data_IF_962770209490
#
_entry.id   IF_962770209490
#
_cell.length_a   1.000
_cell.length_b   1.000
_cell.length_c   1.000
_cell.angle_alpha   90.00
_cell.angle_beta   90.00
_cell.angle_gamma   90.00
#
_symmetry.space_group_name_H-M   'P 1'
#
loop_
_entity.id
_entity.type
_entity.pdbx_description
1 polymer ?
#
# COMPACT_ATOMS: atom_id res chain seq x y z
N UNK A 1 2.74 8.46 -0.54
CA UNK A 1 2.79 9.69 0.45
C UNK A 1 1.71 9.90 1.24
N UNK A 2 1.42 10.08 2.65
CA UNK A 2 -0.03 10.52 3.22
C UNK A 2 -0.06 12.06 3.10
N UNK A 3 -0.74 12.43 2.74
CA UNK A 3 -1.06 14.34 2.20
C UNK A 3 -1.30 15.01 3.47
N UNK A 4 -0.79 16.20 3.23
CA UNK A 4 -1.36 17.05 4.83
C UNK A 4 -3.27 16.95 4.75
N UNK A 5 -3.59 17.21 6.22
CA UNK A 5 -5.11 17.20 6.60
C UNK A 5 -5.58 18.11 5.46
N UNK A 6 -5.24 19.33 5.45
CA UNK A 6 -5.85 19.79 4.16
C UNK A 6 -6.03 19.48 3.02
N UNK A 7 -5.26 18.59 2.74
CA UNK A 7 -5.01 18.19 0.91
C UNK A 7 -6.25 17.00 1.01
N UNK A 8 -6.32 16.17 2.24
CA UNK A 8 -6.62 14.88 1.98
C UNK A 8 -9.00 14.94 2.27
N UNK A 9 -9.22 16.11 2.97
CA UNK A 9 -10.20 17.14 3.03
C UNK A 9 -10.70 17.20 1.41
N UNK A 10 -9.64 17.86 0.52
CA UNK A 10 -10.22 17.66 -1.14
C UNK A 10 -10.21 16.29 -1.20
N UNK A 11 -9.60 15.49 -1.19
CA UNK A 11 -9.98 13.92 -1.56
C UNK A 11 -11.14 13.99 -1.05
N UNK A 12 -12.05 13.96 -0.32
CA UNK A 12 -12.76 13.56 0.34
C UNK A 12 -13.90 14.23 -0.75
N UNK A 13 -13.79 15.24 -0.82
CA UNK A 13 -14.53 15.91 -1.93
C UNK A 13 -14.80 15.57 -3.46
N UNK A 14 -13.40 15.19 -4.12
CA UNK A 14 -13.63 14.05 -5.11
C UNK A 14 -14.14 12.91 -5.05
N UNK A 15 -13.70 12.04 -3.94
CA UNK A 15 -14.11 10.78 -3.87
C UNK A 15 -15.91 10.75 -3.74
N UNK A 16 -16.53 11.86 -2.86
CA UNK A 16 -18.08 11.88 -3.01
C UNK A 16 -18.19 12.59 -4.44
N UNK A 17 -17.86 13.56 -4.92
CA UNK A 17 -18.10 14.25 -6.33
C UNK A 17 -17.87 12.56 -7.85
N UNK A 18 -16.67 11.86 -7.25
CA UNK A 18 -16.85 10.63 -8.16
C UNK A 18 -18.12 9.80 -7.40
N UNK A 19 -18.94 10.06 -6.90
CA UNK A 19 -20.21 8.66 -6.60
C UNK A 19 -19.73 7.63 -5.57
N UNK A 20 -18.83 7.68 -4.90
CA UNK A 20 -18.24 7.03 -3.49
C UNK A 20 -19.21 7.10 -2.22
N UNK A 21 -19.78 6.51 -1.20
CA UNK A 21 -20.18 7.02 -0.47
C UNK A 21 -19.61 6.26 1.54
N UNK A 22 -18.39 5.67 0.82
CA UNK A 22 -17.88 5.11 1.88
C UNK A 22 -16.29 5.10 1.30
N UNK A 23 -15.37 5.51 2.24
CA UNK A 23 -13.62 5.67 2.49
C UNK A 23 -12.78 4.27 3.58
N UNK A 24 -12.56 3.53 3.06
CA UNK A 24 -11.85 3.09 3.83
C UNK A 24 -10.42 3.23 3.78
N UNK A 25 -9.77 3.29 5.18
CA UNK A 25 -8.66 3.95 5.34
C UNK A 25 -7.59 2.96 5.92
N UNK A 26 -6.92 2.65 5.73
CA UNK A 26 -5.81 2.06 6.49
C UNK A 26 -4.67 3.13 6.90
N UNK A 27 -4.90 3.64 8.74
CA UNK A 27 -3.96 4.89 8.81
C UNK A 27 -2.33 4.41 9.31
N UNK A 28 -1.94 2.98 9.47
CA UNK A 28 -0.35 3.29 9.91
C UNK A 28 0.14 3.78 10.83
N UNK A 29 1.31 4.03 10.93
CA UNK A 29 1.96 4.92 11.71
C UNK A 29 1.72 6.42 11.51
N UNK A 30 0.69 6.88 10.55
CA UNK A 30 0.17 7.95 10.37
C UNK A 30 -1.09 8.38 11.42
N UNK A 31 -1.77 7.04 11.61
CA UNK A 31 -2.59 7.60 13.21
C UNK A 31 -1.98 8.04 14.37
N UNK A 32 -2.71 8.65 15.48
CA UNK A 32 -2.47 9.25 16.35
C UNK A 32 -2.50 8.22 17.64
N UNK A 33 -1.69 7.21 17.69
CA UNK A 33 -1.64 6.07 18.88
C UNK A 33 -0.96 6.39 19.75
N UNK A 34 -1.40 6.08 20.68
CA UNK A 34 -1.06 6.35 22.24
C UNK A 34 0.13 5.88 22.18
N UNK A 35 0.45 4.91 22.26
CA UNK A 35 2.30 4.10 22.09
C UNK A 35 2.82 5.15 20.84
N UNK A 36 3.80 6.45 21.51
CA UNK A 36 4.69 6.69 20.48
C UNK A 36 5.74 5.78 19.48
N UNK A 37 5.39 5.14 19.96
CA UNK A 37 6.58 4.12 18.97
C UNK A 37 6.11 4.11 17.66
N UNK A 38 4.73 3.77 18.01
CA UNK A 38 3.89 3.45 16.30
C UNK A 38 3.77 4.50 15.54
N UNK A 39 3.61 5.89 15.85
CA UNK A 39 4.05 7.09 15.42
C UNK A 39 4.88 7.67 14.59
N UNK A 40 4.78 8.20 13.45
CA UNK A 40 5.88 8.67 12.64
C UNK A 40 6.15 10.22 13.28
N UNK A 41 7.01 11.09 12.80
CA UNK A 41 6.74 12.37 13.02
C UNK A 41 5.56 13.07 12.48
N UNK A 42 5.47 12.56 10.89
CA UNK A 42 4.27 13.45 10.47
C UNK A 42 2.57 12.87 10.54
N UNK A 43 2.88 12.05 11.68
CA UNK A 43 1.59 11.80 12.11
C UNK A 43 0.37 12.96 12.39
N UNK A 44 -0.86 12.44 12.07
CA UNK A 44 -2.00 13.29 11.81
C UNK A 44 -2.22 13.44 13.54
N UNK A 45 -2.76 14.49 14.25
CA UNK A 45 -3.20 14.80 15.60
C UNK A 45 -4.93 14.52 15.30
N UNK A 46 -4.84 14.15 16.64
CA UNK A 46 -6.73 13.67 17.00
C UNK A 46 -7.92 14.35 16.16
N UNK A 47 -7.66 15.62 16.17
CA UNK A 47 -8.08 16.50 15.34
C UNK A 47 -8.44 17.02 13.92
N UNK A 48 -7.43 16.34 13.73
CA UNK A 48 -7.02 16.32 12.11
C UNK A 48 -8.45 14.66 11.62
N UNK A 49 -8.34 13.88 12.74
CA UNK A 49 -8.82 12.51 12.30
C UNK A 49 -10.47 13.21 12.70
N UNK A 50 -10.36 13.68 13.55
CA UNK A 50 -12.15 14.41 13.90
C UNK A 50 -12.67 15.71 12.60
N UNK A 51 -11.55 16.38 12.10
CA UNK A 51 -12.19 16.90 10.89
C UNK A 51 -12.26 16.08 9.70
N UNK A 52 -12.02 15.24 9.31
CA UNK A 52 -11.92 14.38 8.49
C UNK A 52 -13.50 13.19 8.66
N UNK A 53 -13.28 12.93 9.96
CA UNK A 53 -14.87 12.32 9.90
C UNK A 53 -16.03 13.34 9.67
N UNK A 54 -15.90 14.38 10.19
CA UNK A 54 -17.13 15.71 10.38
C UNK A 54 -17.26 16.40 8.89
N UNK A 55 -16.06 16.12 7.81
CA UNK A 55 -16.11 16.79 6.59
C UNK A 55 -16.69 15.26 5.82
N UNK A 56 -16.00 14.17 6.47
CA UNK A 56 -17.02 13.09 5.25
C UNK A 56 -18.56 12.74 5.68
N UNK A 57 -18.67 12.83 7.17
CA UNK A 57 -20.41 13.00 7.57
C UNK A 57 -20.80 14.05 6.66
N UNK A 58 -20.32 15.49 6.78
CA UNK A 58 -20.75 16.46 5.45
C UNK A 58 -21.26 15.90 4.24
N UNK A 59 -20.62 15.01 3.88
CA UNK A 59 -20.41 14.60 2.16
C UNK A 59 -21.15 13.40 2.07
N UNK A 60 -21.93 12.67 3.05
CA UNK A 60 -22.86 11.70 3.46
C UNK A 60 -21.78 10.52 3.03
N UNK A 61 -20.28 10.35 2.97
CA UNK A 61 -19.27 8.98 3.28
C UNK A 61 -19.39 8.80 3.99
N UNK A 62 -19.14 7.53 4.39
CA UNK A 62 -18.90 6.32 6.16
C UNK A 62 -17.35 6.37 5.98
N UNK A 63 -16.82 6.42 7.09
CA UNK A 63 -15.24 6.54 7.33
C UNK A 63 -15.37 4.76 7.91
N UNK A 64 -14.33 3.49 7.10
CA UNK A 64 -14.06 2.66 7.69
C UNK A 64 -13.34 2.43 7.96
N UNK A 65 -12.65 2.24 8.92
CA UNK A 65 -11.07 2.26 9.03
C UNK A 65 -10.51 0.80 9.00
N UNK A 66 -9.58 0.66 8.72
CA UNK A 66 -8.67 -0.64 8.75
C UNK A 66 -7.70 -0.68 8.99
N UNK A 67 -7.56 -1.46 10.44
CA UNK A 67 -6.11 -1.83 10.93
C UNK A 67 -5.92 -3.50 11.26
N UNK A 68 -4.79 -3.06 10.44
CA UNK A 68 -4.27 -4.50 10.85
C UNK A 68 -4.08 -5.03 12.06
N UNK A 69 -4.21 -6.96 12.33
CA UNK A 69 -4.59 -7.35 13.37
C UNK A 69 -3.88 -8.44 13.54
N UNK A 70 -2.82 -9.10 12.31
CA UNK A 70 -2.55 -10.70 12.18
C UNK A 70 -1.55 -10.67 11.54
N UNK A 71 -1.45 -10.21 10.09
CA UNK A 71 -0.59 -10.06 9.07
C UNK A 71 -0.23 -8.59 8.76
N UNK A 72 0.54 -7.90 8.13
CA UNK A 72 0.87 -7.08 7.90
C UNK A 72 1.12 -5.88 8.79
N UNK A 73 1.48 -6.45 9.73
CA UNK A 73 1.97 -5.97 11.32
C UNK A 73 3.05 -5.38 11.49
N UNK A 74 3.61 -5.13 10.09
CA UNK A 74 5.36 -4.17 10.01
C UNK A 74 5.25 -2.77 10.97
N UNK A 75 4.39 -2.49 10.87
CA UNK A 75 4.75 -0.65 11.63
C UNK A 75 4.47 -1.02 12.72
N UNK A 76 4.18 -2.71 13.65
CA UNK A 76 3.97 -2.93 15.37
C UNK A 76 5.18 -3.21 15.19
N UNK A 77 5.44 -4.44 14.62
CA UNK A 77 6.38 -5.49 15.03
C UNK A 77 8.35 -5.28 14.25
N UNK A 78 8.07 -4.22 14.21
CA UNK A 78 9.60 -3.22 13.83
C UNK A 78 10.17 -3.17 15.01
N UNK A 79 9.36 -2.94 16.07
CA UNK A 79 10.09 -2.00 17.20
C UNK A 79 10.58 -3.22 18.03
N UNK A 80 11.61 -3.63 19.01
CA UNK A 80 11.75 -4.27 19.72
C UNK A 80 10.98 -4.44 20.78
N UNK A 81 10.62 -3.86 21.27
CA UNK A 81 9.43 -3.63 22.43
C UNK A 81 8.01 -4.51 22.38
N UNK A 82 8.07 -4.60 20.79
CA UNK A 82 7.36 -5.76 20.73
C UNK A 82 7.72 -7.32 19.82
N UNK A 83 8.80 -7.15 19.93
CA UNK A 83 9.14 -8.37 19.13
C UNK A 83 8.91 -9.60 20.15
N UNK A 84 8.25 -9.45 21.37
CA UNK A 84 7.51 -10.77 21.92
C UNK A 84 5.93 -11.27 21.39
N UNK A 85 6.17 -10.50 20.34
CA UNK A 85 4.46 -10.71 19.84
C UNK A 85 4.69 -11.29 18.38
N UNK A 86 5.29 -11.50 17.94
CA UNK A 86 6.17 -11.83 16.34
C UNK A 86 6.12 -13.23 16.45
N UNK A 87 5.21 -13.66 15.37
CA UNK A 87 5.39 -15.59 15.21
C UNK A 87 6.53 -15.97 15.17
N UNK A 88 7.42 -15.33 14.16
CA UNK A 88 8.69 -15.80 14.34
C UNK A 88 9.89 -14.81 14.30
N UNK A 89 10.54 -14.56 15.32
CA UNK A 89 11.78 -14.17 15.76
C UNK A 89 12.08 -13.11 14.66
N UNK A 90 12.78 -13.41 13.55
CA UNK A 90 13.11 -12.68 12.41
C UNK A 90 12.26 -12.01 11.40
N UNK A 91 10.57 -12.30 11.42
CA UNK A 91 9.77 -12.00 10.40
C UNK A 91 8.54 -10.70 11.56
N UNK A 92 9.10 -9.53 11.20
CA UNK A 92 8.06 -8.67 11.62
C UNK A 92 6.60 -7.89 11.13
N UNK A 93 5.79 -9.18 10.14
CA UNK A 93 5.21 -8.73 9.13
C UNK A 93 3.80 -9.60 10.12
N UNK A 94 3.66 -10.53 10.63
CA UNK A 94 3.13 -11.45 11.30
C UNK A 94 3.08 -11.69 13.06
N UNK A 95 2.25 -11.24 13.43
CA UNK A 95 1.63 -11.49 14.84
C UNK A 95 1.10 -12.55 15.28
N UNK A 96 2.18 -13.15 15.93
CA UNK A 96 1.31 -14.88 17.16
C UNK A 96 0.34 -14.64 17.35
N UNK A 97 -0.65 -15.68 17.06
CA UNK A 97 -1.99 -15.65 17.25
C UNK A 97 -1.85 -16.47 18.86
N UNK A 98 -2.04 -15.46 20.14
CA UNK A 98 -2.51 -16.50 21.07
C UNK A 98 -2.89 -14.99 22.20
N UNK A 99 -3.39 -15.29 23.24
CA UNK A 99 -4.25 -14.21 24.03
C UNK A 99 -3.57 -12.65 23.96
N UNK A 100 -2.67 -12.55 24.78
CA UNK A 100 -1.94 -11.03 24.98
C UNK A 100 -2.14 -10.56 23.40
N UNK A 101 -1.93 -11.14 22.31
CA UNK A 101 -1.61 -10.96 20.89
C UNK A 101 -3.21 -9.85 20.47
N UNK A 102 -3.86 -10.58 20.90
CA UNK A 102 -5.27 -10.76 20.34
C UNK A 102 -6.13 -9.21 21.63
N UNK A 103 -5.12 -9.04 22.71
CA UNK A 103 -5.76 -7.75 23.48
C UNK A 103 -5.05 -6.90 23.10
N UNK A 104 -3.83 -7.00 22.38
CA UNK A 104 -2.72 -5.91 21.63
C UNK A 104 -3.72 -5.14 20.81
N UNK A 105 -4.22 -5.91 19.83
CA UNK A 105 -4.91 -5.92 18.56
C UNK A 105 -6.30 -5.08 19.08
N UNK A 106 -6.89 -5.78 19.94
CA UNK A 106 -8.25 -5.12 20.57
C UNK A 106 -7.88 -3.69 21.34
N UNK A 107 -6.86 -3.40 21.72
CA UNK A 107 -6.64 -2.17 21.94
C UNK A 107 -6.70 -1.16 21.22
N UNK A 108 -5.71 -1.77 20.19
CA UNK A 108 -5.45 -0.57 18.63
C UNK A 108 -6.98 -0.80 18.22
N UNK A 109 -7.36 -1.20 18.29
CA UNK A 109 -9.04 -1.32 17.46
C UNK A 109 -10.06 -0.16 18.69
N UNK A 110 -9.57 -0.49 19.66
CA UNK A 110 -10.40 0.75 20.84
C UNK A 110 -9.81 2.02 20.46
N UNK A 111 -8.32 2.39 20.08
CA UNK A 111 -7.88 3.69 20.31
C UNK A 111 -8.77 4.30 18.89
N UNK A 112 -9.03 3.49 18.15
CA UNK A 112 -9.60 3.47 16.44
C UNK A 112 -10.59 4.19 16.53
N UNK A 113 -11.50 3.54 17.73
CA UNK A 113 -13.22 3.62 17.79
C UNK A 113 -13.32 4.61 18.32
N UNK A 114 -12.61 5.24 19.74
CA UNK A 114 -12.71 6.18 20.62
C UNK A 114 -12.61 7.83 19.29
N UNK A 115 -11.97 7.41 18.20
CA UNK A 115 -11.62 9.08 17.49
C UNK A 115 -12.64 8.92 16.74
N UNK A 116 -13.18 7.61 16.03
CA UNK A 116 -14.06 7.46 14.91
C UNK A 116 -15.54 6.37 15.38
N UNK A 117 -16.14 7.11 16.49
CA UNK A 117 -17.34 6.25 16.97
C UNK A 117 -18.47 5.99 16.59
N UNK A 118 -18.22 6.68 15.04
CA UNK A 118 -19.84 6.99 14.04
C UNK A 118 -19.45 5.88 13.40
N UNK A 119 -18.06 4.61 13.13
CA UNK A 119 -18.20 3.66 12.00
C UNK A 119 -19.46 2.54 11.99
N UNK A 120 -19.94 1.82 11.16
CA UNK A 120 -20.72 0.89 11.44
C UNK A 120 -19.52 -0.61 11.06
N UNK A 121 -18.91 -0.40 10.56
CA UNK A 121 -17.83 -0.68 9.96
C UNK A 121 -16.24 -1.26 10.32
N UNK A 122 -15.69 -2.22 10.29
CA UNK A 122 -14.01 -1.66 10.50
C UNK A 122 -13.86 -3.01 10.08
N UNK A 123 -12.64 -3.01 9.28
CA UNK A 123 -12.11 -4.10 8.65
C UNK A 123 -10.35 -4.52 9.53
N UNK A 124 -10.24 -5.91 10.15
CA UNK A 124 -9.76 -6.14 10.98
C UNK A 124 -8.31 -6.42 9.76
N UNK A 125 -8.34 -6.49 8.47
CA UNK A 125 -7.09 -6.99 7.82
C UNK A 125 -7.22 -8.44 7.63
N UNK A 126 -5.61 -9.19 8.24
CA UNK A 126 -5.90 -11.03 8.19
C UNK A 126 -5.65 -11.31 7.52
N UNK A 127 -4.96 -10.89 6.26
CA UNK A 127 -4.73 -11.35 4.84
C UNK A 127 -2.94 -11.57 4.84
N UNK A 128 -2.60 -12.50 3.83
CA UNK A 128 -1.71 -13.35 4.17
C UNK A 128 -0.87 -13.80 5.18
N UNK A 129 -1.03 -14.25 5.85
CA UNK A 129 -0.67 -14.89 7.19
C UNK A 129 0.14 -16.10 7.17
N UNK A 130 1.03 -16.71 6.16
CA UNK A 130 1.74 -17.56 5.39
C UNK A 130 1.90 -18.41 6.76
N UNK A 131 2.78 -17.52 8.33
CA UNK A 131 3.56 -18.20 9.09
C UNK A 131 2.91 -18.37 10.38
N UNK A 132 1.87 -18.49 10.53
CA UNK A 132 0.69 -18.63 11.62
C UNK A 132 1.13 -20.00 11.98
N UNK A 133 1.26 -20.18 13.10
CA UNK A 133 1.48 -21.59 13.38
C UNK A 133 2.88 -22.34 13.14
N UNK A 134 3.73 -21.65 12.58
CA UNK A 134 4.68 -21.76 12.25
C UNK A 134 6.42 -21.99 13.46
N UNK A 135 5.84 -20.84 14.02
CA UNK A 135 6.43 -20.26 15.16
C UNK A 135 6.30 -20.14 16.65
N UNK A 136 5.78 -19.54 17.32
CA UNK A 136 5.68 -19.20 18.52
C UNK A 136 4.30 -19.53 18.94
N UNK A 137 3.56 -19.78 17.89
CA UNK A 137 2.00 -19.99 18.20
C UNK A 137 1.91 -21.73 17.68
N UNK A 138 2.78 -22.31 17.50
CA UNK A 138 2.83 -23.90 17.07
C UNK A 138 2.02 -24.64 17.96
N UNK A 139 2.29 -24.69 19.11
CA UNK A 139 1.78 -25.23 20.01
C UNK A 139 0.27 -25.00 20.54
N UNK A 140 -0.46 -23.83 20.44
CA UNK A 140 -1.76 -23.28 19.83
C UNK A 140 -2.91 -23.89 18.85
N UNK A 141 -1.71 -24.05 17.66
CA UNK A 141 -2.18 -24.25 16.40
C UNK A 141 -2.42 -25.78 16.46
N UNK A 142 -1.81 -26.39 17.00
CA UNK A 142 -2.00 -27.94 17.33
C UNK A 142 -3.12 -28.36 18.10
N UNK A 143 -3.42 -27.77 19.24
CA UNK A 143 -4.09 -27.87 20.22
C UNK A 143 -5.64 -26.97 19.78
N UNK A 144 -5.66 -26.12 18.63
CA UNK A 144 -6.93 -25.75 18.49
C UNK A 144 -7.15 -26.54 17.08
N UNK A 145 -6.11 -27.32 16.88
CA UNK A 145 -6.81 -28.74 15.50
C UNK A 145 -6.03 -28.05 14.40
N UNK A 146 -5.25 -27.16 14.11
CA UNK A 146 -5.14 -26.83 12.71
C UNK A 146 -4.66 -24.89 12.92
N UNK A 147 -4.25 -24.56 11.96
CA UNK A 147 -4.06 -22.98 11.61
C UNK A 147 -4.59 -22.08 11.55
N UNK A 148 -5.97 -22.57 10.73
CA UNK A 148 -7.25 -21.99 10.67
C UNK A 148 -7.98 -21.73 11.60
N UNK A 149 -8.20 -22.76 12.44
CA UNK A 149 -8.88 -22.97 13.98
C UNK A 149 -8.34 -21.86 14.84
N UNK A 150 -6.84 -21.62 14.68
CA UNK A 150 -6.29 -21.17 15.06
C UNK A 150 -6.69 -19.15 14.99
N UNK A 151 -6.53 -19.08 13.51
CA UNK A 151 -6.72 -17.91 12.94
C UNK A 151 -8.50 -17.11 13.46
N UNK A 152 -9.31 -18.31 12.95
CA UNK A 152 -10.39 -17.56 13.55
C UNK A 152 -10.86 -17.70 14.85
N UNK A 153 -10.02 -18.41 15.91
CA UNK A 153 -9.63 -17.99 17.33
C UNK A 153 -9.79 -16.60 17.75
N UNK A 154 -7.88 -16.30 17.04
CA UNK A 154 -7.66 -15.04 17.13
C UNK A 154 -8.99 -14.02 16.68
N UNK A 155 -9.38 -13.81 15.83
CA UNK A 155 -10.80 -13.34 14.51
C UNK A 155 -11.63 -12.66 15.13
N UNK A 156 -12.29 -14.03 16.25
CA UNK A 156 -13.27 -14.16 16.54
C UNK A 156 -13.27 -13.51 18.46
N UNK A 157 -12.18 -13.30 19.08
CA UNK A 157 -12.07 -12.17 20.11
C UNK A 157 -12.03 -10.93 19.41
N UNK A 158 -11.56 -10.46 18.36
CA UNK A 158 -11.56 -9.14 17.96
C UNK A 158 -13.24 -9.04 17.19
N UNK A 159 -13.57 -9.89 16.30
CA UNK A 159 -15.31 -9.80 16.35
C UNK A 159 -16.10 -9.85 17.59
N UNK A 160 -16.19 -10.23 18.76
CA UNK A 160 -16.59 -9.79 19.71
C UNK A 160 -16.17 -8.57 20.18
N UNK A 161 -15.32 -8.20 20.76
CA UNK A 161 -14.68 -6.67 20.93
C UNK A 161 -15.49 -5.56 20.32
N UNK A 162 -15.64 -5.87 18.71
CA UNK A 162 -16.51 -4.89 17.52
C UNK A 162 -17.60 -5.01 18.18
N UNK A 163 -18.59 -6.18 18.00
CA UNK A 163 -19.80 -6.16 18.05
C UNK A 163 -20.58 -5.70 19.40
N UNK A 164 -19.77 -5.89 20.59
CA UNK A 164 -20.64 -4.97 21.53
C UNK A 164 -20.21 -3.39 21.86
N UNK A 165 -19.64 -3.25 20.40
CA UNK A 165 -19.70 -2.09 20.31
C UNK A 165 -20.31 -1.17 19.02
N UNK A 166 -21.31 -2.24 18.41
CA UNK A 166 -22.30 -1.92 17.30
C UNK A 166 -21.22 -1.94 15.93
N UNK A 167 -20.04 -2.51 16.05
CA UNK A 167 -19.63 -2.28 14.36
C UNK A 167 -19.33 -4.02 14.05
N UNK A 168 -19.68 -3.84 12.81
CA UNK A 168 -19.53 -5.04 11.83
C UNK A 168 -18.04 -5.32 11.68
N UNK A 169 -16.84 -6.41 11.92
CA UNK A 169 -15.54 -7.00 11.15
C UNK A 169 -15.74 -6.86 9.43
N UNK A 170 -14.92 -6.93 9.16
CA UNK A 170 -14.49 -7.50 7.92
C UNK A 170 -13.26 -7.61 7.72
N UNK A 171 -12.98 -8.65 7.07
CA UNK A 171 -11.52 -9.60 6.95
C UNK A 171 -11.49 -9.76 5.51
N UNK A 172 -10.23 -9.62 4.96
CA UNK A 172 -9.67 -10.25 3.68
C UNK A 172 -9.69 -12.01 3.59
N UNK A 173 -10.39 -11.71 2.38
CA UNK A 173 -10.78 -13.51 1.93
C UNK A 173 -10.36 -14.24 1.86
N UNK A 174 -8.97 -14.24 1.39
CA UNK A 174 -8.05 -15.26 1.17
C UNK A 174 -7.86 -16.51 1.89
N UNK A 175 -7.52 -15.74 2.96
CA UNK A 175 -7.53 -17.07 4.20
C UNK A 175 -8.66 -17.99 4.52
N UNK A 176 -9.71 -16.72 4.58
CA UNK A 176 -10.87 -17.55 4.76
C UNK A 176 -11.18 -18.88 3.85
N UNK A 177 -11.19 -18.62 2.35
CA UNK A 177 -10.98 -19.08 1.20
C UNK A 177 -9.94 -20.48 1.45
N UNK A 178 -9.01 -20.56 2.24
CA UNK A 178 -8.71 -21.86 2.59
C UNK A 178 -9.41 -22.77 2.89
N UNK A 179 -10.27 -22.78 3.64
CA UNK A 179 -10.98 -23.53 4.52
C UNK A 179 -11.72 -24.04 3.09
N UNK A 180 -12.72 -25.24 3.55
CA UNK A 180 -13.80 -25.83 2.79
C UNK A 180 -14.88 -25.67 3.56
N UNK A 181 -15.70 -24.97 2.07
CA UNK A 181 -16.95 -24.23 2.59
C UNK A 181 -17.95 -24.96 3.57
N UNK A 182 -18.24 -25.95 3.91
CA UNK A 182 -18.64 -26.41 5.25
C UNK A 182 -17.75 -26.20 6.68
N UNK A 183 -16.54 -26.09 6.76
CA UNK A 183 -15.79 -25.61 7.73
C UNK A 183 -16.37 -24.01 7.49
N UNK A 184 -15.83 -22.90 6.73
CA UNK A 184 -16.44 -21.54 6.32
C UNK A 184 -17.32 -21.47 7.53
N UNK A 185 -18.73 -21.91 7.50
CA UNK A 185 -20.05 -22.32 8.08
C UNK A 185 -19.76 -21.67 9.08
N UNK A 186 -18.47 -22.11 9.87
CA UNK A 186 -18.54 -22.23 11.38
C UNK A 186 -18.52 -20.57 11.92
N UNK A 187 -18.16 -19.61 10.81
CA UNK A 187 -17.58 -18.06 11.45
C UNK A 187 -17.89 -17.46 10.21
N UNK A 188 -18.99 -17.56 9.06
CA UNK A 188 -19.26 -16.87 8.03
C UNK A 188 -20.37 -15.77 8.26
N UNK A 189 -20.67 -16.14 9.56
CA UNK A 189 -22.04 -15.32 10.23
C UNK A 189 -21.16 -13.94 10.97
N UNK A 190 -20.24 -13.67 11.35
CA UNK A 190 -19.50 -13.21 12.08
C UNK A 190 -19.24 -12.40 11.73
N UNK A 191 -18.33 -12.45 10.44
CA UNK A 191 -17.38 -11.42 9.45
C UNK A 191 -18.13 -11.08 7.93
N UNK A 192 -18.13 -10.44 7.60
CA UNK A 192 -18.12 -9.82 6.10
C UNK A 192 -16.24 -9.94 5.41
N UNK A 193 -16.29 -10.65 4.19
CA UNK A 193 -15.28 -11.01 3.55
C UNK A 193 -15.68 -10.18 1.98
N UNK A 194 -13.94 -9.57 2.28
CA UNK A 194 -13.71 -8.53 1.11
C UNK A 194 -13.01 -9.40 0.13
N UNK A 195 -13.20 -10.16 -1.41
CA UNK A 195 -12.74 -10.49 -2.10
C UNK A 195 -11.86 -9.85 -3.02
N UNK A 196 -10.83 -10.35 -2.77
CA UNK A 196 -9.34 -8.95 -3.50
C UNK A 196 -8.41 -9.68 -4.82
N UNK A 197 -7.68 -9.18 -5.60
CA UNK A 197 -7.10 -10.21 -6.19
C UNK A 197 -7.64 -10.58 -7.99
N UNK A 198 -6.97 -11.35 -8.74
CA UNK A 198 -7.88 -12.01 -10.42
C UNK A 198 -8.06 -13.16 -9.98
N UNK A 199 -8.16 -14.20 -10.87
CA UNK A 199 -8.60 -15.48 -10.65
C UNK A 199 -9.97 -15.67 -10.92
N UNK A 200 -10.39 -16.89 -10.41
CA UNK A 200 -11.74 -16.83 -10.61
C UNK A 200 -13.03 -16.71 -9.34
N UNK A 201 -13.22 -14.97 -9.47
CA UNK A 201 -14.12 -14.60 -8.87
C UNK A 201 -15.28 -15.02 -8.36
N UNK A 202 -16.19 -15.76 -9.73
CA UNK A 202 -17.20 -16.60 -9.10
C UNK A 202 -17.42 -17.24 -8.31
N UNK A 203 -16.24 -18.66 -8.18
CA UNK A 203 -15.61 -19.52 -7.03
C UNK A 203 -15.71 -18.71 -5.71
N UNK A 204 -14.69 -18.12 -5.98
CA UNK A 204 -14.64 -17.25 -4.80
C UNK A 204 -15.57 -17.12 -4.12
N UNK A 205 -16.94 -15.95 -4.25
CA UNK A 205 -18.16 -15.20 -3.67
C UNK A 205 -18.93 -16.36 -3.78
N UNK A 206 -19.24 -17.59 -4.56
CA UNK A 206 -19.71 -18.49 -4.19
C UNK A 206 -19.52 -19.72 -3.28
N UNK A 207 -18.31 -20.11 -2.80
CA UNK A 207 -17.40 -20.68 -1.72
C UNK A 207 -18.20 -19.75 -0.34
N UNK A 208 -18.16 -18.31 -0.50
CA UNK A 208 -18.31 -17.38 1.13
C UNK A 208 -19.76 -17.45 1.00
N UNK A 209 -20.56 -17.43 0.02
CA UNK A 209 -21.79 -17.21 -0.14
C UNK A 209 -22.41 -18.62 0.19
N UNK A 210 -22.07 -19.80 -0.03
CA UNK A 210 -22.74 -21.11 0.46
C UNK A 210 -22.44 -21.65 2.06
N UNK A 211 -21.32 -20.94 2.23
CA UNK A 211 -21.18 -20.66 4.02
C UNK A 211 -22.12 -19.88 4.74
N UNK A 212 -23.02 -19.42 3.84
CA UNK A 212 -23.76 -17.92 4.68
C UNK A 212 -23.06 -16.36 4.49
N UNK A 213 -22.06 -16.61 3.99
CA UNK A 213 -20.64 -15.20 4.33
C UNK A 213 -21.28 -14.38 3.48
N UNK A 214 -21.47 -12.98 4.12
CA UNK A 214 -21.40 -11.65 3.68
C UNK A 214 -20.09 -11.50 2.57
N UNK A 215 -20.45 -10.72 1.36
CA UNK A 215 -19.11 -10.32 0.27
C UNK A 215 -19.18 -9.06 0.17
N UNK A 216 -18.04 -8.84 0.02
CA UNK A 216 -17.29 -7.48 -0.50
C UNK A 216 -16.61 -7.44 -1.59
N UNK A 217 -16.70 -6.66 -2.70
CA UNK A 217 -15.93 -7.11 -3.97
C UNK A 217 -14.84 -5.96 -4.02
N UNK A 218 -13.67 -6.36 -3.99
CA UNK A 218 -12.33 -5.44 -3.57
C UNK A 218 -11.40 -5.32 -4.92
N UNK A 219 -11.82 -4.41 -6.26
CA UNK A 219 -10.73 -4.33 -7.33
C UNK A 219 -9.53 -3.51 -6.79
N UNK A 220 -9.02 -3.30 -7.30
CA UNK A 220 -8.02 -2.45 -7.42
C UNK A 220 -8.04 -1.50 -8.27
N UNK A 221 -7.96 -0.16 -8.05
CA UNK A 221 -7.67 0.86 -8.94
C UNK A 221 -6.19 1.66 -9.16
N UNK A 222 -4.87 1.38 -8.64
CA UNK A 222 -3.68 1.16 -7.82
C UNK A 222 -3.34 0.01 -7.49
N UNK A 223 -2.33 -0.39 -8.20
CA UNK A 223 -1.22 -1.45 -7.36
C UNK A 223 -1.21 -2.37 -8.39
N UNK A 224 -0.42 -3.09 -8.69
CA UNK A 224 0.47 -4.13 -8.95
C UNK A 224 0.54 -3.70 -10.85
N UNK A 225 1.04 -2.88 -10.94
CA UNK A 225 1.07 -1.83 -12.02
C UNK A 225 3.00 -2.13 -12.35
N UNK A 226 3.60 -2.75 -11.59
CA UNK A 226 5.09 -3.39 -11.97
C UNK A 226 5.42 -2.91 -10.66
N UNK A 227 7.21 -3.23 -10.80
CA UNK A 227 8.30 -2.27 -9.59
C UNK A 227 8.44 -1.00 -9.79
N UNK A 228 8.83 -0.61 -11.73
CA UNK A 228 9.28 0.80 -12.02
C UNK A 228 7.75 1.59 -12.18
N UNK A 229 6.96 1.21 -11.83
CA UNK A 229 5.89 1.87 -12.43
C UNK A 229 4.80 2.63 -11.28
N UNK A 230 5.13 3.99 -10.65
CA UNK A 230 4.31 4.56 -9.88
C UNK A 230 3.27 5.40 -10.10
N UNK A 231 2.42 4.93 -11.51
CA UNK A 231 1.61 4.98 -12.46
C UNK A 231 0.30 4.15 -12.43
N UNK A 232 -0.91 4.15 -12.45
CA UNK A 232 -1.90 2.92 -12.62
C UNK A 232 -2.20 3.06 -14.05
N UNK A 233 -1.99 1.80 -14.37
CA UNK A 233 -2.67 1.83 -16.38
C UNK A 233 -3.96 1.39 -16.19
N UNK A 234 -4.24 2.57 -16.55
CA UNK A 234 -5.82 2.93 -16.52
C UNK A 234 -6.68 1.60 -17.16
N UNK A 235 -6.45 1.49 -18.50
CA UNK A 235 -7.00 0.48 -19.70
C UNK A 235 -7.44 -1.23 -18.70
N UNK A 236 -6.03 -1.38 -17.83
CA UNK A 236 -5.81 -2.40 -17.10
C UNK A 236 -6.78 -2.24 -15.52
N UNK A 237 -6.56 -1.29 -14.74
CA UNK A 237 -7.57 -1.34 -14.08
C UNK A 237 -9.27 -1.00 -13.84
N UNK A 238 -9.58 -0.82 -15.38
CA UNK A 238 -10.69 -0.98 -15.73
C UNK A 238 -11.20 -2.03 -16.03
N UNK A 239 -10.12 -2.87 -16.75
CA UNK A 239 -10.86 -4.20 -16.89
C UNK A 239 -11.00 -4.61 -15.79
N UNK A 240 -10.24 -4.95 -14.11
CA UNK A 240 -9.95 -5.20 -13.10
C UNK A 240 -11.15 -5.02 -12.96
N UNK A 241 -12.25 -3.84 -12.60
CA UNK A 241 -13.20 -3.03 -11.60
C UNK A 241 -14.39 -3.82 -12.42
N UNK A 242 -14.12 -3.74 -13.86
CA UNK A 242 -15.52 -4.07 -14.78
C UNK A 242 -15.75 -5.62 -14.35
N UNK A 243 -14.28 -6.19 -14.33
CA UNK A 243 -14.98 -7.85 -13.62
C UNK A 243 -15.85 -8.02 -12.45
N UNK A 244 -15.51 -7.10 -11.03
CA UNK A 244 -15.90 -6.96 -10.09
C UNK A 244 -17.65 -6.49 -10.21
N UNK A 245 -17.84 -5.73 -11.08
CA UNK A 245 -19.22 -5.10 -11.64
C UNK A 245 -20.19 -6.51 -12.10
N UNK A 246 -19.30 -7.40 -13.05
CA UNK A 246 -20.24 -8.83 -13.85
C UNK A 246 -20.20 -8.98 -12.41
N UNK A 247 -19.54 -9.40 -11.24
CA UNK A 247 -19.53 -10.26 -10.24
C UNK A 247 -20.79 -10.30 -9.56
N UNK A 248 -20.59 -8.53 -9.27
CA UNK A 248 -22.17 -7.86 -8.47
C UNK A 248 -23.47 -8.08 -9.11
N UNK A 249 -23.09 -7.87 -10.09
CA UNK A 249 -24.76 -8.34 -11.32
C UNK A 249 -25.34 -9.83 -11.26
N UNK A 250 -24.10 -10.49 -10.70
CA UNK A 250 -24.48 -12.27 -10.52
C UNK A 250 -24.50 -12.47 -8.80
N UNK A 251 -23.75 -11.88 -8.13
CA UNK A 251 -24.34 -11.75 -6.71
C UNK A 251 -24.55 -10.80 -5.66
N UNK A 252 -25.30 -10.54 -4.94
CA UNK A 252 -25.58 -10.00 -3.84
C UNK A 252 -24.49 -9.68 -3.01
N UNK A 253 -23.47 -8.89 -3.80
CA UNK A 253 -22.37 -7.67 -2.60
C UNK A 253 -22.89 -7.03 -1.78
N UNK A 254 -22.18 -6.51 -0.49
CA UNK A 254 -22.41 -5.66 0.30
C UNK A 254 -21.75 -4.28 -0.16
N UNK A 255 -20.79 -4.27 -1.15
CA UNK A 255 -20.48 -2.92 -1.47
C UNK A 255 -18.81 -3.38 -2.18
N UNK A 256 -18.53 -2.53 -2.73
CA UNK A 256 -17.06 -2.34 -3.68
C UNK A 256 -16.35 -1.64 -3.28
N UNK A 257 -15.17 -2.16 -3.32
CA UNK A 257 -13.97 -1.16 -2.31
C UNK A 257 -13.02 -1.23 -3.28
N UNK A 258 -13.15 0.23 -3.82
CA UNK A 258 -11.87 0.49 -5.02
C UNK A 258 -10.44 0.49 -4.24
N UNK A 259 -9.38 -0.31 -4.07
CA UNK A 259 -8.55 -0.62 -3.55
C UNK A 259 -6.87 0.39 -3.92
N UNK A 260 -6.11 0.96 -3.58
CA UNK A 260 -5.28 1.83 -3.91
C UNK A 260 -4.24 1.22 -2.96
N UNK A 261 -3.42 0.04 -3.33
CA UNK A 261 -2.44 -0.58 -2.94
C UNK A 261 -1.09 0.15 -3.41
N UNK A 262 -1.00 0.95 -2.66
CA UNK A 262 0.57 2.64 -2.85
C UNK A 262 1.84 2.17 -2.64
N UNK A 263 1.68 1.08 -1.69
CA UNK A 263 3.00 0.50 -0.99
C UNK A 263 4.00 0.16 -1.71
N UNK A 264 5.29 0.95 -1.55
CA UNK A 264 6.35 0.26 -2.61
C UNK A 264 6.86 -0.99 -1.97
N UNK A 265 6.97 -1.19 -0.86
CA UNK A 265 7.17 -2.19 0.19
C UNK A 265 6.10 -2.60 1.36
N UNK A 266 5.77 -3.69 1.66
CA UNK A 266 5.36 -3.99 3.68
C UNK A 266 6.22 -3.52 4.51
N UNK A 267 7.28 -3.63 3.86
CA UNK A 267 8.42 -3.30 5.15
C UNK A 267 8.06 -2.03 5.82
N UNK A 268 8.03 -0.92 4.80
CA UNK A 268 7.91 0.35 4.82
C UNK A 268 6.56 1.18 4.59
N UNK A 269 5.98 1.57 5.85
CA UNK A 269 5.31 2.63 5.36
C UNK A 269 4.67 3.89 4.31
N UNK A 270 5.63 4.31 4.01
CA UNK A 270 5.71 4.36 2.52
C UNK A 270 4.89 4.41 1.59
N UNK A 271 3.76 5.07 1.03
CA UNK A 271 2.86 5.11 -0.14
C UNK A 271 3.33 5.92 -1.18
N UNK A 272 2.91 5.94 -2.41
CA UNK A 272 3.42 6.67 -3.50
C UNK A 272 2.47 7.45 -3.28
N UNK A 273 2.45 8.76 -4.46
CA UNK A 273 1.20 9.68 -3.86
C UNK A 273 0.04 9.69 -4.66
N UNK A 274 -1.03 9.81 -4.10
CA UNK A 274 -2.06 9.23 -4.66
C UNK A 274 -2.72 10.49 -5.61
N UNK A 275 -2.19 11.34 -5.66
CA UNK A 275 -1.85 12.43 -6.74
C UNK A 275 -2.18 12.22 -8.33
N UNK A 276 -0.82 11.11 -8.66
CA UNK A 276 -0.75 10.10 -9.53
C UNK A 276 -1.93 9.46 -10.12
N UNK A 277 -2.97 9.20 -9.07
CA UNK A 277 -3.97 8.14 -9.46
C UNK A 277 -5.16 8.62 -9.49
N UNK A 278 -5.32 9.89 -9.39
CA UNK A 278 -6.85 10.50 -8.79
C UNK A 278 -7.62 10.18 -9.97
N UNK A 279 -7.23 10.32 -11.31
CA UNK A 279 -7.99 9.73 -12.39
C UNK A 279 -8.69 8.25 -12.46
N UNK A 280 -7.41 7.85 -12.40
CA UNK A 280 -8.15 6.01 -11.65
C UNK A 280 -9.00 5.72 -10.10
N UNK A 281 -9.10 6.75 -9.69
CA UNK A 281 -10.09 6.66 -8.41
C UNK A 281 -11.04 7.20 -9.43
N UNK A 282 -10.85 8.16 -9.52
CA UNK A 282 -12.93 9.00 -9.98
C UNK A 282 -13.03 7.92 -11.66
N UNK A 283 -12.60 7.35 -12.10
CA UNK A 283 -13.04 6.51 -12.87
C UNK A 283 -13.73 5.44 -12.36
N UNK A 284 -12.86 4.14 -11.36
CA UNK A 284 -13.42 3.41 -10.11
C UNK A 284 -15.04 4.36 -9.84
N UNK A 285 -14.82 4.94 -9.24
CA UNK A 285 -16.26 5.91 -8.49
C UNK A 285 -17.05 5.96 -9.15
N UNK A 286 -17.16 6.35 -11.10
CA UNK A 286 -17.87 6.53 -12.04
C UNK A 286 -18.18 5.33 -12.39
N UNK A 287 -17.46 3.99 -12.46
CA UNK A 287 -18.10 2.88 -13.18
C UNK A 287 -18.87 2.34 -11.65
N UNK A 288 -18.33 2.61 -10.37
CA UNK A 288 -19.39 1.63 -9.45
C UNK A 288 -20.71 2.38 -9.34
N UNK A 289 -20.79 4.09 -9.19
CA UNK A 289 -21.98 4.59 -9.71
C UNK A 289 -23.12 3.61 -11.22
N UNK A 290 -22.37 3.48 -11.87
CA UNK A 290 -23.39 2.84 -13.29
C UNK A 290 -23.03 4.00 -14.27
N UNK A 291 -21.95 5.28 -13.97
CA UNK A 291 -22.01 5.77 -14.82
C UNK A 291 -21.06 5.51 -16.10
N UNK A 292 -21.24 6.59 -17.15
CA UNK A 292 -19.86 6.39 -18.68
C UNK A 292 -19.22 6.66 -18.51
N UNK A 293 -17.95 6.43 -18.46
CA UNK A 293 -16.66 7.19 -18.17
C UNK A 293 -15.62 7.29 -18.82
N UNK A 294 -15.20 8.83 -19.54
CA UNK A 294 -14.57 8.98 -20.80
C UNK A 294 -13.82 10.04 -19.72
N UNK A 295 -12.30 10.56 -20.59
CA UNK A 295 -11.68 11.03 -19.64
C UNK A 295 -11.70 12.53 -19.43
N UNK A 296 -12.87 13.39 -20.43
CA UNK A 296 -13.44 14.54 -19.96
C UNK A 296 -14.36 14.51 -18.87
N UNK A 297 -14.94 13.77 -18.48
CA UNK A 297 -15.81 13.55 -17.55
C UNK A 297 -14.86 13.38 -16.22
N UNK A 298 -13.65 12.66 -15.83
CA UNK A 298 -12.79 12.50 -15.27
C UNK A 298 -11.87 13.53 -14.94
N UNK A 299 -12.02 14.59 -15.98
CA UNK A 299 -10.98 16.05 -15.89
C UNK A 299 -12.36 16.88 -15.71
N UNK A 300 -13.53 16.62 -15.87
CA UNK A 300 -14.49 17.77 -14.97
C UNK A 300 -14.53 17.31 -13.87
N UNK A 301 -14.96 16.35 -13.47
CA UNK A 301 -14.58 15.94 -11.87
C UNK A 301 -13.13 16.30 -10.99
N UNK A 302 -12.24 16.16 -11.93
CA UNK A 302 -10.90 16.45 -10.77
C UNK A 302 -10.95 18.19 -10.99
N UNK A 303 -11.12 18.84 -12.21
CA UNK A 303 -11.37 20.64 -11.77
C UNK A 303 -12.43 20.81 -10.99
N UNK A 304 -13.70 20.48 -10.95
CA UNK A 304 -15.13 20.96 -10.15
C UNK A 304 -14.09 20.60 -8.54
N UNK A 305 -13.21 19.78 -8.58
CA UNK A 305 -12.61 19.69 -7.27
C UNK A 305 -11.69 20.45 -6.53
N UNK A 306 -11.04 21.28 -7.80
CA UNK A 306 -9.54 22.34 -7.49
C UNK A 306 -8.40 21.00 -8.03
N UNK A 307 -8.69 19.97 -8.47
CA UNK A 307 -7.47 19.14 -7.87
C UNK A 307 -6.78 18.64 -9.56
N UNK A 308 -7.72 19.35 -10.66
CA UNK A 308 -6.95 18.41 -12.04
C UNK A 308 -5.16 19.77 -12.27
N UNK A 309 -4.84 20.45 -12.19
CA UNK A 309 -3.82 21.10 -12.51
C UNK A 309 -2.54 20.26 -11.39
N UNK A 310 -3.03 20.39 -10.35
CA UNK A 310 -1.71 19.25 -9.22
C UNK A 310 -1.68 17.59 -9.60
N UNK A 311 -3.02 17.30 -10.38
CA UNK A 311 -3.32 15.90 -10.66
C UNK A 311 -2.51 15.86 -11.89
N UNK A 312 -2.23 16.53 -13.08
CA UNK A 312 -1.80 16.65 -14.12
C UNK A 312 -0.17 16.77 -14.05
N UNK A 313 0.33 17.84 -13.38
CA UNK A 313 1.78 18.05 -12.93
C UNK A 313 2.26 16.99 -11.95
N UNK A 314 1.43 16.19 -10.98
CA UNK A 314 1.98 14.68 -10.41
C UNK A 314 1.93 13.76 -11.28
N UNK A 315 1.07 14.22 -12.20
CA UNK A 315 1.39 12.23 -13.47
C UNK A 315 2.33 12.81 -14.44
N UNK A 316 3.20 14.08 -14.50
CA UNK A 316 4.32 14.41 -15.31
C UNK A 316 5.06 14.08 -14.92
N UNK A 317 5.08 14.91 -13.37
CA UNK A 317 6.47 14.15 -12.59
C UNK A 317 6.96 12.34 -12.45
N UNK A 318 5.88 11.60 -11.89
CA UNK A 318 5.74 10.42 -11.80
C UNK A 318 6.21 9.60 -13.24
N UNK A 319 5.59 10.28 -14.32
CA UNK A 319 6.09 8.98 -15.13
C UNK A 319 7.84 9.57 -16.00
N UNK A 320 8.11 10.62 -15.59
CA UNK A 320 9.54 11.01 -15.64
C UNK A 320 10.22 10.73 -14.37
N UNK A 321 9.78 10.39 -13.21
CA UNK A 321 11.21 9.43 -12.17
C UNK A 321 10.83 7.90 -12.94
N UNK A 322 9.78 7.37 -13.31
CA UNK A 322 9.13 5.88 -14.04
C UNK A 322 10.02 5.85 -15.14
N UNK A 323 10.88 6.54 -15.91
CA UNK A 323 11.12 6.22 -17.23
C UNK A 323 12.62 6.78 -16.88
N UNK A 324 12.78 7.62 -15.89
CA UNK A 324 14.32 8.00 -15.36
C UNK A 324 14.62 6.42 -14.51
N UNK A 325 14.05 5.79 -13.58
CA UNK A 325 14.30 4.23 -12.67
C UNK A 325 13.99 3.25 -14.44
N UNK A 326 13.72 3.20 -15.16
CA UNK A 326 13.23 2.50 -16.27
C UNK A 326 15.28 2.03 -16.80
N UNK A 327 15.53 3.86 -17.38
CA UNK A 327 16.91 3.75 -17.75
C UNK A 327 18.08 3.30 -17.17
N UNK A 328 17.89 4.07 -15.92
CA UNK A 328 19.12 3.55 -14.79
C UNK A 328 18.99 2.29 -14.46
N UNK A 329 18.08 1.42 -14.45
CA UNK A 329 17.83 -0.06 -14.22
C UNK A 329 18.30 -0.98 -15.82
N UNK A 330 18.21 -0.37 -16.99
CA UNK A 330 18.92 -0.92 -18.31
C UNK A 330 20.25 -0.95 -18.02
N UNK A 331 20.91 0.31 -17.55
CA UNK A 331 21.91 0.36 -17.63
C UNK A 331 23.24 -0.09 -16.15
N UNK A 332 22.32 -0.43 -15.25
CA UNK A 332 23.07 -0.94 -14.08
C UNK A 332 22.83 -2.15 -14.26
N UNK A 333 21.70 -2.85 -14.18
CA UNK A 333 21.60 -4.38 -14.14
C UNK A 333 21.23 -5.13 -15.33
N UNK A 334 20.60 -4.64 -16.60
CA UNK A 334 21.08 -5.30 -17.30
C UNK A 334 22.33 -5.47 -18.28
N UNK A 335 22.94 -4.28 -18.47
CA UNK A 335 24.13 -4.22 -19.09
C UNK A 335 25.47 -4.54 -18.07
N UNK A 336 25.53 -4.19 -16.63
CA UNK A 336 26.59 -4.51 -15.59
C UNK A 336 26.66 -5.76 -15.65
N UNK A 337 25.04 -6.50 -15.05
CA UNK A 337 25.05 -7.74 -14.73
C UNK A 337 25.85 -8.64 -15.53
N UNK A 338 25.09 -8.66 -16.97
CA UNK A 338 25.46 -9.38 -18.24
C UNK A 338 27.34 -9.09 -18.10
N UNK A 339 27.48 -7.99 -18.01
CA UNK A 339 28.99 -7.86 -18.64
C UNK A 339 30.01 -8.68 -17.20
N UNK A 340 29.26 -8.70 -15.93
CA UNK A 340 29.96 -9.37 -14.99
C UNK A 340 29.85 -10.49 -15.13
N UNK A 341 28.54 -11.18 -15.54
CA UNK A 341 28.15 -12.60 -16.04
C UNK A 341 29.42 -12.96 -17.07
N UNK A 342 30.12 -12.51 -17.58
CA UNK A 342 30.63 -12.69 -18.97
C UNK A 342 32.07 -12.24 -18.55
N UNK A 343 32.61 -12.22 -17.14
CA UNK A 343 34.01 -11.73 -16.82
C UNK A 343 34.91 -10.51 -17.31
N UNK A 344 33.48 -9.54 -18.01
CA UNK A 344 34.27 -8.90 -19.03
C UNK A 344 34.41 -7.29 -18.06
N UNK A 345 34.25 -7.42 -16.80
CA UNK A 345 34.38 -6.13 -15.75
C UNK A 345 35.84 -5.94 -15.22
N UNK A 346 36.41 -6.78 -16.04
CA UNK A 346 37.96 -6.54 -16.08
C UNK A 346 38.43 -5.36 -16.87
N UNK A 347 37.89 -3.98 -16.17
CA UNK A 347 37.24 -3.17 -16.82
C UNK A 347 39.16 -2.30 -17.11
N UNK A 348 40.09 -2.75 -16.93
CA UNK A 348 41.25 -2.51 -17.61
C UNK A 348 41.22 -1.49 -18.78
N UNK A 349 40.38 -0.72 -19.25
CA UNK A 349 40.27 0.37 -20.76
C UNK A 349 39.75 -0.48 -21.48
N UNK A 350 38.25 -0.76 -21.05
CA UNK A 350 37.22 -0.73 -22.19
C UNK A 350 36.28 0.57 -22.14
N UNK A 351 36.15 1.64 -23.35
CA UNK A 351 35.72 2.38 -23.55
C UNK A 351 33.78 2.15 -23.44
N UNK A 352 33.74 1.26 -23.49
CA UNK A 352 32.69 1.19 -23.28
C UNK A 352 31.93 0.90 -22.09
N UNK A 353 32.40 0.67 -21.02
CA UNK A 353 32.52 0.91 -19.38
C UNK A 353 32.37 1.86 -19.33
N UNK A 354 33.51 2.88 -19.72
CA UNK A 354 33.37 4.21 -19.48
C UNK A 354 32.25 5.04 -19.86
N UNK A 355 31.58 4.58 -21.43
CA UNK A 355 30.23 5.16 -21.28
C UNK A 355 29.18 5.28 -20.74
N UNK A 356 29.04 3.54 -20.18
CA UNK A 356 27.70 3.21 -18.93
C UNK A 356 27.89 3.93 -17.94
N UNK A 357 29.21 4.16 -17.53
CA UNK A 357 29.46 4.97 -16.13
C UNK A 357 29.30 6.38 -16.61
N UNK A 358 29.23 6.99 -17.25
CA UNK A 358 29.02 8.70 -17.74
C UNK A 358 27.84 8.81 -18.37
N UNK A 359 27.26 7.73 -19.03
CA UNK A 359 25.24 7.48 -18.88
C UNK A 359 24.84 7.53 -17.42
N UNK A 360 25.01 6.60 -16.77
CA UNK A 360 24.60 6.94 -15.29
C UNK A 360 24.80 7.95 -14.71
N UNK A 361 26.50 8.45 -14.63
CA UNK A 361 26.35 10.09 -14.24
C UNK A 361 25.35 11.37 -14.59
N UNK A 362 25.10 11.47 -15.79
CA UNK A 362 23.85 12.10 -16.45
C UNK A 362 22.65 11.77 -16.29
N UNK A 363 22.09 10.29 -15.75
CA UNK A 363 21.11 10.22 -15.21
C UNK A 363 20.98 10.89 -13.64
N UNK A 364 22.04 10.60 -12.57
CA UNK A 364 21.79 10.84 -11.74
C UNK A 364 22.08 12.30 -11.64
N UNK A 365 22.64 13.23 -12.55
CA UNK A 365 22.07 14.59 -12.52
C UNK A 365 20.77 15.44 -13.05
N UNK A 366 20.36 14.08 -14.19
CA UNK A 366 18.51 14.20 -14.38
C UNK A 366 17.82 13.83 -13.33
N UNK A 367 18.37 13.43 -12.39
CA UNK A 367 17.53 12.90 -11.15
C UNK A 367 17.88 13.98 -9.79
N UNK A 368 18.84 15.04 -10.04
CA UNK A 368 18.79 15.85 -9.38
C UNK A 368 17.87 17.11 -9.22
N UNK A 369 18.13 17.42 -10.93
CA UNK A 369 17.07 18.11 -11.16
C UNK A 369 15.28 17.83 -10.97
N UNK A 370 15.36 16.48 -11.43
CA UNK A 370 14.05 16.10 -11.68
C UNK A 370 13.32 16.46 -9.72
N UNK A 371 14.48 15.68 -8.83
CA UNK A 371 14.37 15.53 -7.76
C UNK A 371 13.90 17.27 -6.78
N UNK A 372 14.35 18.26 -7.14
CA UNK A 372 14.28 19.96 -6.95
C UNK A 372 12.94 19.75 -7.69
N UNK A 373 12.45 19.44 -9.24
CA UNK A 373 10.82 19.55 -9.02
C UNK A 373 9.99 18.94 -8.60
N UNK A 374 9.95 17.96 -8.16
CA UNK A 374 9.18 17.04 -6.88
C UNK A 374 8.63 17.82 -5.64
N UNK A 375 9.92 18.26 -5.19
CA UNK A 375 9.78 18.78 -4.07
C UNK A 375 8.90 20.52 -4.15
N UNK A 376 8.91 20.46 -5.38
CA UNK A 376 8.24 22.55 -5.55
C UNK A 376 7.51 21.74 -5.51
N UNK A 377 6.80 20.93 -6.57
CA UNK A 377 5.30 20.33 -6.78
C UNK A 377 4.91 19.99 -5.49
N UNK A 378 5.10 18.72 -4.47
CA UNK A 378 4.54 17.85 -3.37
C UNK A 378 5.21 18.72 -2.55
N UNK A 379 5.75 19.33 -2.15
CA UNK A 379 5.85 19.93 -0.48
C UNK A 379 4.86 20.74 -0.18
N UNK A 380 3.81 21.21 -1.22
CA UNK A 380 2.65 22.04 -1.44
C UNK A 380 1.42 21.18 -0.44
N UNK A 381 1.66 19.96 -0.23
CA UNK A 381 0.67 19.33 0.07
C UNK A 381 0.91 17.86 0.93
N UNK A 382 1.95 17.61 0.88
CA UNK A 382 3.15 16.48 1.17
C UNK A 382 4.37 16.64 2.31
N UNK A 383 4.40 16.31 3.08
CA UNK A 383 5.46 16.38 4.03
C UNK A 383 6.51 16.44 3.29
N UNK A 384 7.77 17.37 3.32
CA UNK A 384 9.09 17.36 2.40
C UNK A 384 10.00 16.31 2.75
N UNK A 385 9.48 15.91 4.04
CA UNK A 385 10.38 14.89 4.15
C UNK A 385 10.42 13.33 3.79
N UNK A 386 8.59 13.34 3.58
CA UNK A 386 8.24 12.28 3.31
C UNK A 386 8.31 12.02 1.25
N UNK A 387 8.76 13.61 1.32
CA UNK A 387 9.03 13.62 -0.82
C UNK A 387 10.29 13.05 -0.26
N UNK A 388 11.49 13.30 0.73
CA UNK A 388 12.75 12.77 0.44
C UNK A 388 13.12 11.23 0.02
N UNK A 389 12.02 11.10 1.30
CA UNK A 389 12.28 9.14 1.83
C UNK A 389 11.37 9.11 0.48
N UNK A 390 10.72 9.40 -0.06
CA UNK A 390 9.87 8.71 -1.61
C UNK A 390 11.15 8.67 -2.62
N UNK A 391 11.50 9.12 -2.49
CA UNK A 391 12.74 9.75 -3.90
C UNK A 391 14.11 8.88 -3.68
N UNK A 392 14.45 9.03 -2.34
CA UNK A 392 15.49 8.37 -2.25
C UNK A 392 15.44 6.75 -2.07
N UNK A 393 14.14 6.08 -1.72
CA UNK A 393 14.26 4.38 -1.84
C UNK A 393 13.67 4.46 -2.76
N UNK A 394 13.71 5.00 -4.12
CA UNK A 394 13.62 4.88 -4.98
C UNK A 394 15.12 4.84 -6.25
N UNK A 395 15.68 5.51 -5.90
CA UNK A 395 16.53 5.50 -6.25
C UNK A 395 17.89 5.16 -5.72
N UNK A 396 18.08 4.92 -4.74
CA UNK A 396 18.74 4.31 -3.77
C UNK A 396 19.76 2.90 -4.33
N UNK A 397 18.89 2.06 -5.12
CA UNK A 397 19.50 1.24 -5.67
C UNK A 397 21.03 1.35 -6.46
N UNK A 398 19.86 2.51 -7.44
CA UNK A 398 20.99 3.47 -8.75
C UNK A 398 22.17 3.29 -7.94
N UNK A 399 21.98 4.62 -6.87
CA UNK A 399 23.19 5.31 -6.12
C UNK A 399 24.29 4.15 -5.64
N UNK A 400 23.71 3.05 -4.86
CA UNK A 400 24.48 2.17 -4.77
C UNK A 400 25.35 1.15 -5.41
N UNK A 401 24.73 0.80 -6.51
CA UNK A 401 25.37 0.13 -7.62
C UNK A 401 26.38 1.25 -8.30
N UNK A 402 26.13 2.44 -8.62
CA UNK A 402 26.80 3.56 -9.32
C UNK A 402 28.00 3.55 -8.09
N UNK A 403 28.04 3.37 -6.98
CA UNK A 403 28.79 3.80 -5.87
C UNK A 403 29.70 2.22 -6.31
N UNK A 404 29.08 1.44 -6.25
CA UNK A 404 29.98 0.26 -5.86
C UNK A 404 30.69 0.06 -7.46
N UNK A 405 30.41 0.35 -8.47
CA UNK A 405 31.09 0.15 -9.71
C UNK A 405 32.06 2.10 -9.82
N UNK A 406 31.74 2.68 -9.30
CA UNK A 406 32.97 3.66 -9.08
C UNK A 406 33.99 2.92 -8.35
N UNK A 407 34.07 2.59 -7.23
CA UNK A 407 35.10 1.70 -6.25
C UNK A 407 35.98 0.54 -7.23
N UNK A 408 34.79 -0.17 -8.01
CA UNK A 408 35.93 -0.77 -8.28
C UNK A 408 36.73 -0.62 -10.00
N UNK A 409 36.19 0.62 -10.53
CA UNK A 409 36.76 1.63 -11.63
C UNK A 409 38.02 2.09 -10.63
N UNK A 410 37.77 2.48 -9.51
CA UNK A 410 39.00 3.13 -9.01
C UNK A 410 40.27 2.07 -8.49
N UNK A 411 39.78 0.85 -8.41
CA UNK A 411 40.85 -0.20 -8.00
C UNK A 411 41.56 -0.90 -9.00
N UNK A 412 40.60 -0.58 -10.25
CA UNK A 412 41.46 -0.61 -11.28
C UNK A 412 42.21 -0.23 -12.10
N UNK A 413 42.53 1.11 -11.19
CA UNK A 413 42.76 2.60 -12.02
C UNK A 413 42.38 3.11 -13.38
N UNK A 414 41.01 3.15 -13.18
CA UNK A 414 40.23 3.81 -14.27
C UNK A 414 40.35 5.49 -14.22
N UNK A 415 41.33 6.07 -15.41
CA UNK A 415 41.43 7.74 -15.13
C UNK A 415 39.83 8.43 -14.40
N UNK A 416 39.06 8.43 -14.95
CA UNK A 416 37.71 9.10 -14.86
C UNK A 416 37.33 8.79 -13.25
N UNK A 417 37.37 7.20 -12.95
CA UNK A 417 36.69 7.10 -11.65
C UNK A 417 36.59 7.76 -10.09
N UNK A 418 38.07 8.37 -10.04
CA UNK A 418 38.41 9.32 -8.97
C UNK A 418 37.58 10.18 -8.99
N UNK A 419 37.73 11.24 -10.36
CA UNK A 419 37.10 12.33 -10.02
C UNK A 419 35.52 12.35 -9.78
N UNK A 420 35.08 11.30 -10.68
CA UNK A 420 33.32 10.88 -10.60
C UNK A 420 32.83 10.28 -9.46
N UNK A 421 34.00 9.79 -8.72
CA UNK A 421 33.32 9.25 -7.19
C UNK A 421 33.44 10.65 -5.92
N UNK A 422 34.18 11.31 -6.31
CA UNK A 422 34.68 12.64 -5.73
C UNK A 422 33.44 13.50 -5.80
N UNK A 423 32.99 13.62 -7.23
CA UNK A 423 32.14 14.40 -7.74
C UNK A 423 30.65 14.10 -6.73
N UNK A 424 30.39 12.51 -6.99
CA UNK A 424 29.63 12.11 -6.90
C UNK A 424 28.73 11.91 -5.42
N UNK A 425 29.90 11.71 -4.28
CA UNK A 425 29.80 11.14 -3.49
C UNK A 425 30.31 11.78 -2.12
N UNK A 426 30.85 13.38 -2.44
CA UNK A 426 31.94 14.04 -1.71
C UNK A 426 33.21 13.50 -0.85
N UNK A 427 33.87 12.73 -1.15
CA UNK A 427 34.62 12.27 -0.64
C UNK A 427 36.46 12.51 -1.41
#
# INVERSE_FOLDING_TARGET
MPPHPERLLRHLELYAAAGYNALLIEWEDMFPWKDPLLRRRETYRGKDIQALADRAAELNLEIIPLVQTLGHMENVLRHEAYAQYRELDWLNSELRSAGKSAKLAAGMLGEVLDLLPRTGYLHLGGDEVAGLGLGHSGKAARRAGGKMKLYFSHMNILSEFLRERGVRPILWADMALTLPSQELKQYAADFDFAVWGGGDLERKAERIRSAGGRIWGAPCFKGADGITSDLPNLDARKKVISAYLELAGKYPLNGLIACGWSRYTTLRSQCEPVEGALDAAVMAGMLFSGESVSGDKISECLRHCGLLEDHIRSKELLSELTLLRGQCRRYLFDELELAAAQKCLRIKKDAKNAWYLLAMKRRLAEYETLKTEFHAHFDRFVSARLVEEYLEERFLPFRRGLKWMLSDCRRYGHPDAEQGYRELFGC
#
